data_IF_342988092003
#
_entry.id   IF_342988092003
#
_cell.length_a   1.000
_cell.length_b   1.000
_cell.length_c   1.000
_cell.angle_alpha   90.00
_cell.angle_beta   90.00
_cell.angle_gamma   90.00
#
_symmetry.space_group_name_H-M   'P 1'
#
loop_
_entity.id
_entity.type
_entity.pdbx_description
1 polymer ?
#
# COMPACT_ATOMS: atom_id res chain seq x y z
N UNK A 1 50.67 12.54 23.90
CA UNK A 1 50.36 10.67 23.71
C UNK A 1 49.93 10.43 25.53
N UNK A 2 49.28 9.52 25.35
CA UNK A 2 48.35 8.83 26.17
C UNK A 2 49.05 8.47 27.60
N UNK A 3 48.84 8.69 28.85
CA UNK A 3 49.35 8.41 30.28
C UNK A 3 49.34 6.79 30.20
N UNK A 4 50.27 6.35 29.90
CA UNK A 4 51.00 5.16 30.26
C UNK A 4 50.51 3.82 29.47
N UNK A 5 50.07 4.37 27.83
CA UNK A 5 49.67 3.40 26.89
C UNK A 5 49.83 4.48 25.20
N UNK A 6 49.26 3.76 24.32
CA UNK A 6 49.67 4.07 23.06
C UNK A 6 48.42 5.22 22.60
N UNK A 7 48.47 5.64 22.14
CA UNK A 7 47.29 6.42 21.56
C UNK A 7 47.20 8.31 22.34
N UNK A 8 46.76 9.01 21.77
CA UNK A 8 46.30 10.46 22.68
C UNK A 8 44.60 10.99 23.05
N UNK A 9 44.50 11.77 24.03
CA UNK A 9 44.03 12.71 23.62
C UNK A 9 43.95 14.07 23.34
N UNK A 10 43.12 14.67 22.60
CA UNK A 10 43.57 16.06 22.21
C UNK A 10 42.24 16.74 22.35
N UNK A 11 42.56 18.16 22.69
CA UNK A 11 41.61 19.04 22.75
C UNK A 11 42.60 20.44 21.90
N UNK A 12 42.41 20.93 20.98
CA UNK A 12 43.01 21.95 19.94
C UNK A 12 42.01 22.84 19.49
N UNK A 13 42.21 24.51 19.51
CA UNK A 13 41.55 25.46 19.29
C UNK A 13 42.60 25.95 18.92
N UNK A 14 42.16 26.38 17.43
CA UNK A 14 42.77 27.52 16.14
C UNK A 14 41.89 28.76 16.27
N UNK A 15 42.21 30.07 15.55
CA UNK A 15 41.88 31.29 15.63
C UNK A 15 41.85 31.73 15.01
N UNK A 16 43.20 31.45 14.24
CA UNK A 16 43.75 32.38 12.48
C UNK A 16 42.71 32.10 11.64
N UNK A 17 42.86 33.06 11.39
CA UNK A 17 42.12 33.92 10.14
C UNK A 17 41.36 32.78 8.79
N UNK A 18 40.60 32.47 8.92
CA UNK A 18 39.98 31.29 7.93
C UNK A 18 40.66 30.06 8.05
N UNK A 19 40.90 29.58 9.27
CA UNK A 19 41.52 28.22 9.50
C UNK A 19 41.24 27.94 11.12
N UNK A 20 40.28 28.59 11.54
CA UNK A 20 39.34 28.22 12.67
C UNK A 20 38.95 26.66 12.95
N UNK A 21 39.42 26.62 13.87
CA UNK A 21 38.86 24.94 14.26
C UNK A 21 38.82 25.12 15.70
N UNK A 22 37.90 24.09 15.94
CA UNK A 22 37.62 22.96 17.09
C UNK A 22 37.61 21.62 17.21
N UNK A 23 39.15 21.01 17.65
CA UNK A 23 39.03 19.78 17.80
C UNK A 23 39.28 19.24 19.32
N UNK A 24 38.33 17.59 18.65
CA UNK A 24 38.27 17.04 19.77
C UNK A 24 38.25 15.07 19.79
N UNK A 25 39.47 14.91 20.47
CA UNK A 25 39.67 13.62 20.11
C UNK A 25 39.50 12.80 21.36
N UNK A 26 38.96 11.44 21.28
CA UNK A 26 38.69 10.58 22.59
C UNK A 26 39.06 9.54 21.92
N UNK A 27 40.27 8.82 22.94
CA UNK A 27 40.70 7.55 22.06
C UNK A 27 40.10 6.19 22.90
N UNK A 28 39.22 6.65 23.74
CA UNK A 28 38.11 5.85 24.54
C UNK A 28 36.97 6.28 24.23
N UNK A 29 36.47 6.70 25.41
CA UNK A 29 35.30 7.31 26.05
C UNK A 29 35.22 8.88 25.74
N UNK A 30 34.08 9.33 24.99
CA UNK A 30 33.76 10.75 24.84
C UNK A 30 32.49 11.04 25.71
N UNK A 31 32.00 11.23 26.87
CA UNK A 31 30.81 11.52 27.08
C UNK A 31 30.53 13.58 26.81
N UNK A 32 29.16 13.67 26.85
CA UNK A 32 28.84 14.86 26.17
C UNK A 32 27.41 15.02 27.32
N UNK A 33 27.62 15.60 28.84
CA UNK A 33 26.15 15.45 29.93
C UNK A 33 25.80 16.96 29.98
N UNK A 34 24.80 17.09 29.59
CA UNK A 34 24.27 18.91 29.85
C UNK A 34 23.26 18.42 30.43
N UNK A 35 22.91 19.57 31.60
CA UNK A 35 22.67 19.22 33.07
C UNK A 35 20.93 20.29 32.91
N UNK A 36 20.85 20.95 31.68
CA UNK A 36 20.14 21.69 31.60
C UNK A 36 19.69 22.38 30.35
N UNK A 37 20.47 22.75 29.27
CA UNK A 37 19.96 23.22 27.77
C UNK A 37 21.19 23.24 27.05
N UNK A 38 21.27 21.83 25.85
CA UNK A 38 21.70 21.97 25.00
C UNK A 38 21.39 22.90 23.80
N UNK A 39 21.87 23.31 22.71
CA UNK A 39 21.33 23.43 21.84
C UNK A 39 22.43 23.51 20.31
N UNK A 40 22.71 22.69 19.74
CA UNK A 40 23.40 22.19 18.02
C UNK A 40 22.75 23.20 17.53
N UNK A 41 23.61 23.96 16.98
CA UNK A 41 23.25 24.52 15.33
C UNK A 41 24.61 24.43 14.68
N UNK A 42 24.20 23.71 13.19
CA UNK A 42 25.46 23.46 11.82
C UNK A 42 24.75 24.16 10.94
N UNK A 43 26.19 25.26 10.43
CA UNK A 43 25.79 26.20 9.63
C UNK A 43 25.86 26.08 8.10
N UNK A 44 26.53 24.81 7.74
CA UNK A 44 26.73 23.77 6.64
C UNK A 44 26.25 22.41 6.71
N UNK A 45 27.21 21.41 6.51
CA UNK A 45 27.10 19.98 6.97
C UNK A 45 27.04 19.28 8.17
N UNK A 46 26.67 18.35 8.21
CA UNK A 46 26.63 17.41 9.13
C UNK A 46 26.76 15.88 8.49
N UNK A 47 27.66 15.26 9.21
CA UNK A 47 27.85 13.94 9.02
C UNK A 47 27.89 13.26 10.19
N UNK A 48 27.31 12.06 10.54
CA UNK A 48 27.80 11.36 11.58
C UNK A 48 27.16 9.41 10.99
N UNK A 49 28.46 9.08 11.48
CA UNK A 49 28.70 7.45 11.76
C UNK A 49 28.91 6.76 13.05
N UNK A 50 28.37 5.89 12.44
CA UNK A 50 27.86 5.06 13.82
C UNK A 50 28.70 3.65 13.52
N UNK A 51 29.23 3.04 14.28
CA UNK A 51 29.95 1.96 13.30
C UNK A 51 29.08 0.53 14.23
N UNK A 52 28.69 0.46 15.62
CA UNK A 52 27.50 -0.66 16.08
C UNK A 52 26.27 0.07 16.38
N UNK A 53 25.45 0.49 17.18
CA UNK A 53 24.39 0.57 17.92
C UNK A 53 24.15 2.37 18.00
N UNK A 54 23.05 2.72 17.71
CA UNK A 54 22.56 4.10 17.96
C UNK A 54 21.23 3.71 18.75
N UNK A 55 21.24 4.80 20.02
CA UNK A 55 19.71 4.60 20.42
C UNK A 55 19.46 6.12 21.03
N UNK A 56 18.40 6.33 20.50
CA UNK A 56 17.68 7.54 20.26
C UNK A 56 16.34 7.36 21.32
N UNK A 57 16.22 8.32 22.69
CA UNK A 57 15.27 8.59 22.96
C UNK A 57 14.64 9.86 23.53
N UNK A 58 13.61 10.06 23.18
CA UNK A 58 12.74 11.40 23.16
C UNK A 58 11.51 11.39 24.55
N UNK A 59 11.72 12.11 25.50
CA UNK A 59 10.76 11.93 26.19
C UNK A 59 9.49 12.74 26.02
N UNK A 60 9.43 13.76 24.93
CA UNK A 60 8.31 14.39 24.29
C UNK A 60 8.04 14.76 23.27
N UNK A 61 8.64 15.42 22.47
CA UNK A 61 8.60 15.84 20.80
C UNK A 61 9.40 15.36 20.32
N UNK A 62 9.39 14.64 19.12
CA UNK A 62 10.17 14.70 17.85
C UNK A 62 9.70 15.37 16.29
N UNK A 63 10.15 16.41 16.16
CA UNK A 63 10.01 16.76 14.39
C UNK A 63 11.00 16.47 13.85
N UNK A 64 10.53 16.27 12.31
CA UNK A 64 11.79 16.33 11.50
C UNK A 64 10.99 16.82 10.30
N UNK A 65 12.03 17.78 9.92
CA UNK A 65 11.65 18.60 8.54
C UNK A 65 12.83 18.59 7.79
N UNK A 66 12.85 17.61 5.76
CA UNK A 66 13.60 17.91 5.19
C UNK A 66 12.73 18.69 4.22
N UNK A 67 13.88 19.46 4.18
CA UNK A 67 13.03 20.34 2.73
C UNK A 67 13.03 19.49 0.91
N UNK A 68 14.01 19.14 1.39
CA UNK A 68 14.42 18.17 -0.45
C UNK A 68 13.62 16.85 0.15
N UNK A 69 15.43 15.78 -0.29
CA UNK A 69 15.30 14.56 -0.03
C UNK A 69 15.37 13.82 1.10
N UNK A 70 14.21 12.79 1.70
CA UNK A 70 14.69 11.72 2.77
C UNK A 70 14.66 10.99 2.53
N UNK A 71 15.45 9.58 2.47
CA UNK A 71 15.85 8.14 1.78
C UNK A 71 16.43 7.52 3.26
N UNK A 72 15.59 6.40 3.96
CA UNK A 72 15.49 5.38 4.84
C UNK A 72 15.48 4.21 4.25
N UNK A 73 16.32 3.47 4.26
CA UNK A 73 17.14 2.10 3.90
C UNK A 73 17.21 1.10 5.28
N UNK A 74 16.20 0.24 5.20
CA UNK A 74 16.27 -0.45 6.72
C UNK A 74 16.84 -2.60 6.27
N UNK A 75 18.35 -2.36 6.79
CA UNK A 75 18.62 -3.65 5.78
C UNK A 75 17.77 -5.59 6.57
N UNK A 76 16.98 -4.79 7.50
CA UNK A 76 15.91 -5.90 8.03
C UNK A 76 14.89 -5.98 8.62
N UNK A 77 14.62 -5.68 9.78
CA UNK A 77 13.07 -5.23 9.85
C UNK A 77 12.60 -3.79 10.54
N UNK A 78 11.60 -3.15 10.13
CA UNK A 78 11.02 -1.94 10.53
C UNK A 78 9.78 -2.41 11.54
N UNK A 79 9.71 -1.85 12.84
CA UNK A 79 8.52 -2.25 13.65
C UNK A 79 7.99 -0.35 13.54
N UNK A 80 6.39 -0.14 13.67
CA UNK A 80 5.85 1.04 13.89
C UNK A 80 5.06 0.98 14.64
N UNK A 81 4.76 1.38 15.87
CA UNK A 81 3.98 0.88 16.74
C UNK A 81 3.48 2.63 17.00
N UNK A 82 2.06 2.62 16.62
CA UNK A 82 1.50 4.21 16.91
C UNK A 82 0.22 3.58 17.99
N UNK A 83 0.09 4.94 18.48
CA UNK A 83 -0.49 4.25 19.76
C UNK A 83 -2.18 5.02 20.08
N UNK A 84 -2.10 6.02 18.72
CA UNK A 84 -3.13 6.80 18.48
C UNK A 84 -3.22 7.17 16.34
N UNK A 85 -3.11 8.06 16.33
CA UNK A 85 -3.71 8.25 14.68
C UNK A 85 -2.44 8.62 14.03
N UNK A 86 -2.14 7.88 12.79
CA UNK A 86 -1.67 7.91 12.05
C UNK A 86 -1.90 8.89 10.93
N UNK A 87 -2.02 9.91 10.26
CA UNK A 87 -2.36 10.57 9.20
C UNK A 87 -1.15 10.86 7.94
N UNK A 88 -1.12 10.23 6.92
CA UNK A 88 0.10 9.92 6.08
C UNK A 88 -1.05 10.91 4.48
N UNK A 89 0.06 12.34 4.55
CA UNK A 89 -0.44 13.37 3.14
C UNK A 89 0.69 13.11 2.36
N UNK A 90 0.08 12.31 1.12
CA UNK A 90 0.98 12.20 -0.22
C UNK A 90 0.55 12.80 -1.29
N UNK A 91 1.15 14.21 -1.95
CA UNK A 91 0.61 15.26 -2.81
C UNK A 91 0.37 14.47 -4.37
N UNK A 92 1.62 13.61 -4.90
CA UNK A 92 1.86 13.49 -5.79
C UNK A 92 1.59 11.39 -6.04
N UNK A 93 2.77 10.67 -6.42
CA UNK A 93 2.04 8.98 -6.00
C UNK A 93 2.71 8.98 -4.63
N UNK A 94 1.93 7.89 -4.50
CA UNK A 94 2.35 6.79 -3.88
C UNK A 94 2.55 5.35 -4.15
N UNK A 95 3.34 4.53 -4.27
CA UNK A 95 3.69 3.44 -4.47
C UNK A 95 4.38 2.81 -3.63
N UNK A 96 4.20 1.48 -3.21
CA UNK A 96 3.98 0.29 -2.20
C UNK A 96 4.01 -1.24 -3.05
N UNK A 97 5.30 -2.07 -2.91
CA UNK A 97 5.30 -3.22 -3.41
C UNK A 97 6.15 -3.88 -1.65
N UNK A 98 5.06 -5.51 -1.70
CA UNK A 98 5.20 -6.50 -1.11
C UNK A 98 5.62 -7.70 -2.03
N UNK A 99 6.48 -8.02 -1.32
CA UNK A 99 7.49 -9.46 -2.23
C UNK A 99 6.43 -10.82 -1.40
N UNK A 100 6.33 -10.39 -0.55
CA UNK A 100 5.66 -11.68 0.67
C UNK A 100 4.22 -11.16 0.92
N UNK A 101 3.87 -11.79 1.46
CA UNK A 101 1.94 -10.82 2.30
C UNK A 101 1.83 -9.89 2.41
N UNK A 102 0.90 -9.20 2.33
CA UNK A 102 0.37 -7.85 2.51
C UNK A 102 -1.33 -8.59 3.74
N UNK A 103 -0.95 -8.02 5.10
CA UNK A 103 -2.63 -8.10 5.77
C UNK A 103 -3.11 -7.02 6.57
N UNK A 104 -3.80 -6.02 5.94
CA UNK A 104 -4.35 -5.48 6.43
C UNK A 104 -5.85 -5.85 7.49
N UNK A 105 -5.90 -5.65 8.66
CA UNK A 105 -6.79 -5.72 10.07
C UNK A 105 -7.47 -4.56 9.99
N UNK A 106 -8.47 -3.74 9.86
CA UNK A 106 -9.57 -2.86 10.53
C UNK A 106 -10.48 -2.97 10.96
N UNK A 107 -10.27 -2.78 12.17
CA UNK A 107 -11.17 -2.35 13.41
C UNK A 107 -12.75 -2.54 13.48
N UNK A 108 -13.02 -1.55 12.53
CA UNK A 108 -13.91 -0.77 12.39
C UNK A 108 -14.38 -0.28 10.95
N UNK A 109 -14.70 0.33 10.10
CA UNK A 109 -15.00 0.79 8.65
C UNK A 109 -13.56 1.19 8.08
N UNK A 110 -13.80 1.02 6.86
CA UNK A 110 -12.78 1.24 5.63
C UNK A 110 -13.19 1.76 4.55
N UNK A 111 -12.89 2.94 4.18
CA UNK A 111 -13.43 3.72 3.10
C UNK A 111 -12.78 3.64 1.85
N UNK A 112 -12.85 3.74 0.70
CA UNK A 112 -12.02 3.70 -0.26
C UNK A 112 -12.41 4.53 -1.65
N UNK A 113 -12.10 5.62 -1.20
CA UNK A 113 -12.43 6.77 -2.47
C UNK A 113 -11.57 7.20 -3.74
N UNK A 114 -11.79 6.20 -4.88
CA UNK A 114 -10.80 6.67 -6.06
C UNK A 114 -11.49 7.43 -7.15
N UNK A 115 -11.24 8.57 -7.31
CA UNK A 115 -11.56 9.75 -8.02
C UNK A 115 -11.57 9.08 -9.89
N UNK A 116 -10.37 8.55 -9.97
CA UNK A 116 -10.06 7.93 -11.20
C UNK A 116 -10.71 6.84 -11.19
N UNK A 117 -9.34 5.94 -12.42
CA UNK A 117 -9.90 4.31 -12.33
C UNK A 117 -9.25 3.67 -11.01
N UNK A 118 -10.15 2.89 -10.68
CA UNK A 118 -9.41 1.56 -9.91
C UNK A 118 -9.57 0.18 -10.96
N UNK A 119 -8.52 -0.76 -10.87
CA UNK A 119 -8.39 -1.86 -11.72
C UNK A 119 -7.54 -2.61 -10.58
N UNK A 120 -8.36 -3.50 -10.15
CA UNK A 120 -7.75 -4.99 -9.38
C UNK A 120 -7.52 -6.25 -10.27
N UNK A 121 -6.00 -6.71 -10.05
CA UNK A 121 -5.77 -7.95 -10.68
C UNK A 121 -5.45 -9.22 -9.32
N UNK A 122 -6.02 -10.61 -9.76
CA UNK A 122 -5.45 -11.78 -9.14
C UNK A 122 -5.93 -13.08 -9.55
N UNK A 123 -4.41 -13.40 -9.98
CA UNK A 123 -4.00 -14.71 -9.99
C UNK A 123 -4.84 -15.73 -9.54
N UNK A 124 -5.17 -15.60 -8.40
CA UNK A 124 -5.87 -16.87 -8.40
C UNK A 124 -7.60 -17.17 -7.55
N UNK A 125 -7.94 -16.10 -6.90
CA UNK A 125 -9.28 -15.59 -6.93
C UNK A 125 -9.80 -14.84 -5.73
N UNK A 126 -10.50 -14.46 -5.94
CA UNK A 126 -11.24 -13.33 -4.86
C UNK A 126 -11.91 -13.59 -4.41
N UNK A 127 -12.61 -14.03 -3.01
CA UNK A 127 -13.48 -14.29 -2.17
C UNK A 127 -14.43 -12.77 -1.48
N UNK A 128 -15.27 -12.35 -1.69
CA UNK A 128 -16.00 -11.16 -0.67
C UNK A 128 -17.22 -12.36 0.37
N UNK A 129 -17.36 -11.90 1.82
CA UNK A 129 -17.76 -12.29 2.69
C UNK A 129 -18.51 -11.02 3.48
N UNK A 130 -19.48 -10.72 2.90
CA UNK A 130 -20.22 -9.38 3.76
C UNK A 130 -21.85 -10.03 3.73
N UNK A 131 -22.48 -8.95 4.79
CA UNK A 131 -23.99 -9.12 4.97
C UNK A 131 -25.27 -8.58 3.76
N UNK A 132 -24.32 -8.09 3.21
CA UNK A 132 -25.17 -7.01 2.12
C UNK A 132 -23.68 -6.54 0.94
N UNK A 133 -24.60 -7.14 -0.39
CA UNK A 133 -23.00 -7.02 -1.32
C UNK A 133 -23.92 -6.43 -2.57
N UNK A 134 -23.76 -4.71 -2.55
CA UNK A 134 -23.92 -3.53 -3.51
C UNK A 134 -22.80 -3.18 -4.76
N UNK A 135 -23.22 -3.87 -5.93
CA UNK A 135 -23.16 -3.11 -7.27
C UNK A 135 -23.87 -2.41 -7.43
N UNK A 136 -23.26 -0.79 -7.76
CA UNK A 136 -23.71 0.16 -8.43
C UNK A 136 -22.95 0.89 -10.12
N UNK A 137 -23.67 1.03 -10.98
CA UNK A 137 -22.44 1.33 -11.85
C UNK A 137 -23.86 2.48 -13.17
N UNK A 138 -23.18 3.11 -13.30
CA UNK A 138 -24.58 4.08 -14.50
C UNK A 138 -24.45 3.79 -15.74
N UNK A 139 -23.90 2.64 -16.10
CA UNK A 139 -23.83 2.68 -17.80
C UNK A 139 -23.67 1.24 -18.04
N UNK A 140 -22.58 0.28 -17.30
CA UNK A 140 -22.95 -1.09 -17.21
C UNK A 140 -21.95 -1.67 -15.96
N UNK A 141 -22.91 -3.06 -15.83
CA UNK A 141 -22.35 -4.20 -14.62
C UNK A 141 -21.98 -5.62 -15.54
N UNK A 142 -20.63 -6.22 -15.74
CA UNK A 142 -20.58 -7.12 -16.43
C UNK A 142 -19.58 -8.11 -15.56
N UNK A 143 -20.16 -9.14 -15.84
CA UNK A 143 -19.61 -10.46 -15.31
C UNK A 143 -19.35 -11.60 -16.32
N UNK A 144 -18.09 -11.95 -16.91
CA UNK A 144 -17.94 -12.43 -17.51
C UNK A 144 -16.35 -13.51 -17.20
N UNK A 145 -16.98 -14.67 -17.74
CA UNK A 145 -15.64 -16.23 -18.00
C UNK A 145 -15.62 -16.51 -19.64
N UNK A 146 -14.60 -17.80 -19.46
CA UNK A 146 -14.39 -18.30 -20.74
C UNK A 146 -16.02 -18.94 -21.46
N UNK A 147 -16.89 -19.29 -20.81
CA UNK A 147 -18.10 -19.96 -20.87
C UNK A 147 -18.77 -18.97 -21.11
N UNK A 148 -18.72 -17.97 -20.90
CA UNK A 148 -20.26 -16.79 -20.52
C UNK A 148 -20.32 -16.02 -20.50
N UNK A 149 -21.22 -15.00 -20.78
CA UNK A 149 -21.31 -13.39 -19.35
C UNK A 149 -22.49 -13.18 -18.84
N UNK A 150 -22.69 -12.48 -18.25
CA UNK A 150 -23.56 -11.80 -18.03
C UNK A 150 -23.51 -10.31 -18.05
N UNK A 151 -24.89 -9.30 -18.42
CA UNK A 151 -24.24 -8.01 -18.94
C UNK A 151 -25.49 -7.16 -18.13
N UNK A 152 -25.25 -6.52 -17.46
CA UNK A 152 -26.77 -5.28 -16.85
C UNK A 152 -26.23 -3.80 -17.81
N UNK A 153 -27.62 -3.79 -18.27
CA UNK A 153 -26.95 -1.97 -18.49
C UNK A 153 -28.13 -1.01 -19.11
N UNK A 154 -28.25 -0.60 -20.13
CA UNK A 154 -29.40 0.43 -19.92
C UNK A 154 -30.31 -0.08 -21.19
N UNK A 155 -30.04 -1.39 -21.91
CA UNK A 155 -30.53 -1.68 -22.58
C UNK A 155 -31.63 -3.07 -22.06
N UNK A 156 -31.17 -3.23 -20.59
CA UNK A 156 -31.81 -4.18 -20.04
C UNK A 156 -30.47 -5.67 -19.06
N UNK A 157 -30.98 -6.76 -19.61
CA UNK A 157 -29.93 -8.04 -18.74
C UNK A 157 -30.04 -8.88 -19.84
N UNK A 158 -28.22 -8.63 -20.18
CA UNK A 158 -28.58 -10.24 -21.09
C UNK A 158 -27.67 -11.18 -20.47
N UNK A 159 -27.76 -12.52 -20.82
CA UNK A 159 -27.09 -13.99 -20.58
C UNK A 159 -26.85 -14.76 -21.85
N UNK A 160 -25.32 -14.79 -21.80
CA UNK A 160 -25.02 -15.42 -23.47
C UNK A 160 -23.97 -16.46 -22.91
N UNK A 161 -24.22 -17.47 -23.56
CA UNK A 161 -23.02 -18.66 -23.19
C UNK A 161 -23.64 -20.11 -24.23
N UNK A 162 -22.38 -20.55 -24.34
CA UNK A 162 -22.78 -22.29 -24.54
C UNK A 162 -24.06 -22.74 -24.29
N UNK A 163 -24.37 -22.83 -23.34
CA UNK A 163 -25.20 -23.21 -22.59
C UNK A 163 -25.86 -22.38 -21.44
N UNK A 164 -27.15 -22.29 -21.37
CA UNK A 164 -27.90 -22.06 -20.34
C UNK A 164 -28.90 -23.36 -19.67
N UNK A 165 -28.54 -23.82 -18.37
CA UNK A 165 -29.00 -24.86 -17.80
C UNK A 165 -29.90 -24.32 -16.66
N UNK A 166 -31.10 -24.54 -16.63
CA UNK A 166 -31.94 -23.95 -15.37
C UNK A 166 -32.57 -25.23 -14.73
N UNK A 167 -31.76 -25.23 -13.47
CA UNK A 167 -31.82 -26.52 -12.87
C UNK A 167 -33.19 -26.65 -12.40
N UNK A 168 -34.52 -26.56 -12.24
CA UNK A 168 -35.71 -25.92 -11.48
C UNK A 168 -37.17 -25.92 -12.24
N UNK A 169 -38.35 -25.37 -11.41
CA UNK A 169 -39.33 -24.93 -12.49
C UNK A 169 -39.12 -23.66 -12.60
N UNK A 170 -39.21 -23.34 -14.23
CA UNK A 170 -39.19 -21.83 -14.29
C UNK A 170 -40.59 -21.19 -14.40
N UNK A 171 -40.81 -20.06 -14.23
CA UNK A 171 -41.65 -19.18 -14.67
C UNK A 171 -41.57 -17.85 -15.95
N UNK A 172 -41.65 -17.99 -16.68
CA UNK A 172 -41.47 -16.62 -17.83
C UNK A 172 -42.66 -15.66 -18.07
N UNK A 173 -43.00 -14.81 -17.48
CA UNK A 173 -43.79 -14.07 -17.71
C UNK A 173 -43.65 -12.36 -18.67
N UNK A 174 -43.71 -12.63 -19.59
CA UNK A 174 -43.48 -11.43 -20.45
C UNK A 174 -44.48 -10.51 -20.30
N UNK A 175 -44.83 -9.40 -20.00
CA UNK A 175 -46.10 -8.57 -19.18
C UNK A 175 -45.73 -6.89 -20.69
N UNK A 176 -44.99 -6.84 -21.58
CA UNK A 176 -45.03 -6.08 -22.11
C UNK A 176 -45.99 -5.72 -23.40
N UNK A 177 -46.74 -4.87 -24.06
CA UNK A 177 -47.01 -4.74 -25.57
C UNK A 177 -46.74 -4.91 -26.84
N UNK A 178 -45.48 -5.66 -26.74
CA UNK A 178 -44.50 -6.25 -27.73
C UNK A 178 -45.07 -7.73 -27.94
N UNK A 179 -45.51 -8.41 -29.05
CA UNK A 179 -45.86 -9.57 -29.88
C UNK A 179 -44.71 -10.02 -28.91
N UNK A 180 -45.22 -10.91 -28.16
CA UNK A 180 -44.21 -11.93 -27.25
C UNK A 180 -43.56 -13.16 -27.99
N UNK A 181 -42.01 -13.12 -28.69
CA UNK A 181 -41.30 -13.60 -29.50
C UNK A 181 -41.49 -14.65 -27.90
N UNK A 182 -41.96 -16.08 -28.24
CA UNK A 182 -41.73 -17.29 -27.54
C UNK A 182 -40.07 -17.11 -26.78
N UNK A 183 -39.49 -17.87 -26.49
CA UNK A 183 -38.80 -18.48 -26.33
C UNK A 183 -38.02 -18.89 -27.25
N UNK A 184 -37.51 -18.96 -28.33
CA UNK A 184 -37.28 -19.85 -29.61
C UNK A 184 -35.56 -19.93 -29.30
N UNK A 185 -35.47 -21.08 -28.69
CA UNK A 185 -34.23 -22.00 -28.86
C UNK A 185 -34.36 -22.13 -30.35
N UNK A 186 -33.53 -22.10 -30.98
CA UNK A 186 -32.75 -22.42 -32.05
C UNK A 186 -31.67 -23.10 -32.18
N UNK A 187 -31.99 -24.69 -31.76
CA UNK A 187 -30.74 -25.38 -31.80
C UNK A 187 -30.01 -24.71 -33.54
N UNK A 188 -28.43 -24.98 -33.22
CA UNK A 188 -27.19 -24.45 -34.32
C UNK A 188 -27.57 -25.44 -34.93
N UNK A 189 -27.60 -26.10 -36.33
CA UNK A 189 -27.91 -27.16 -37.27
C UNK A 189 -26.79 -27.96 -37.01
N UNK A 190 -25.47 -27.91 -36.66
CA UNK A 190 -24.54 -27.71 -36.77
C UNK A 190 -23.81 -29.57 -35.78
N UNK A 191 -24.94 -29.71 -35.06
CA UNK A 191 -25.33 -30.69 -33.65
C UNK A 191 -25.68 -32.10 -34.70
N UNK A 192 -24.89 -33.07 -35.30
CA UNK A 192 -25.42 -34.21 -35.30
C UNK A 192 -25.30 -35.25 -34.66
N UNK A 193 -26.70 -35.39 -33.95
CA UNK A 193 -26.95 -36.67 -33.39
C UNK A 193 -26.60 -38.19 -33.90
N UNK A 194 -25.14 -38.31 -33.37
CA UNK A 194 -24.81 -39.83 -33.22
C UNK A 194 -26.10 -40.73 -32.78
N UNK A 195 -26.60 -41.52 -33.17
CA UNK A 195 -27.11 -42.64 -32.71
C UNK A 195 -26.26 -44.04 -32.37
N UNK A 196 -26.23 -44.34 -30.91
CA UNK A 196 -25.10 -45.29 -30.15
C UNK A 196 -25.67 -46.81 -30.64
N UNK A 197 -25.00 -47.37 -31.92
CA UNK A 197 -25.59 -48.86 -31.71
C UNK A 197 -25.02 -49.53 -30.29
#
# INVERSE_FOLDING_TARGET
QTHKGDGYNELRFEDELGKEEVFIHAQRDKNNVVGNDETTRVGRNRVEQVGNDEQLSIGNNFRQETAYNHTQVIGQNSLLDIKRDLVENVANNRTESTGGNHRVLTGSNCELVVKGAQSISVGQGVQQRTTVFQLLASERIELRSPGGSIVLDAQGITINGLTLDLKGQTKAVAKGDGDSPSFELTPDASSKCEVKA
#
